data_IF_148020475386
#
_entry.id   IF_148020475386
#
_cell.length_a   1.000
_cell.length_b   1.000
_cell.length_c   1.000
_cell.angle_alpha   90.00
_cell.angle_beta   90.00
_cell.angle_gamma   90.00
#
_symmetry.space_group_name_H-M   'P 1'
#
loop_
_entity.id
_entity.type
_entity.pdbx_description
1 polymer ?
#
# COMPACT_ATOMS: atom_id res chain seq x y z
N UNK A 1 -3.79 20.96 -37.87
CA UNK A 1 -3.47 21.23 -36.44
C UNK A 1 -4.62 20.37 -35.49
N UNK A 2 -6.06 20.01 -36.34
CA UNK A 2 -6.32 18.97 -35.00
C UNK A 2 -6.53 17.43 -35.34
N UNK A 3 -6.01 16.92 -36.55
CA UNK A 3 -5.35 15.73 -36.78
C UNK A 3 -3.89 15.54 -36.21
N UNK A 4 -3.23 16.17 -35.98
CA UNK A 4 -1.81 16.29 -34.94
C UNK A 4 -2.72 15.92 -33.37
N UNK A 5 -3.21 16.63 -32.95
CA UNK A 5 -3.84 16.94 -31.57
C UNK A 5 -4.53 15.61 -31.14
N UNK A 6 -5.05 15.08 -32.12
CA UNK A 6 -5.79 13.74 -31.76
C UNK A 6 -5.27 12.39 -31.99
N UNK A 7 -4.26 12.49 -32.55
CA UNK A 7 -3.32 11.22 -32.80
C UNK A 7 -2.10 11.39 -31.47
N UNK A 8 -1.72 12.32 -31.16
CA UNK A 8 -1.09 12.56 -29.85
C UNK A 8 -2.19 11.89 -28.88
N UNK A 9 -2.90 12.70 -28.49
CA UNK A 9 -4.11 12.45 -27.75
C UNK A 9 -4.33 10.75 -27.51
N UNK A 10 -4.86 10.18 -29.02
CA UNK A 10 -5.18 8.37 -28.99
C UNK A 10 -3.43 8.00 -28.67
N UNK A 11 -2.44 8.24 -28.83
CA UNK A 11 -1.45 7.54 -28.30
C UNK A 11 -0.90 7.47 -26.99
N UNK A 12 -1.48 8.71 -25.89
CA UNK A 12 -1.22 8.90 -24.23
C UNK A 12 -2.12 8.15 -24.01
N UNK A 13 -3.81 8.61 -24.44
CA UNK A 13 -4.49 7.10 -24.06
C UNK A 13 -4.64 5.88 -23.91
N UNK A 14 -3.13 5.31 -24.90
CA UNK A 14 -2.99 3.67 -25.20
C UNK A 14 -2.08 3.33 -24.25
N UNK A 15 -1.13 4.68 -24.25
CA UNK A 15 0.17 4.42 -23.22
C UNK A 15 -0.59 4.39 -21.68
N UNK A 16 -1.36 5.24 -21.36
CA UNK A 16 -1.75 5.78 -19.99
C UNK A 16 -2.77 4.12 -19.48
N UNK A 17 -3.73 3.79 -20.36
CA UNK A 17 -4.24 2.74 -19.71
C UNK A 17 -3.48 1.26 -19.94
N UNK A 18 -2.48 1.00 -20.51
CA UNK A 18 -1.84 -0.38 -20.76
C UNK A 18 -0.81 -0.16 -19.60
N UNK A 19 -0.86 0.67 -18.64
CA UNK A 19 0.11 0.54 -17.98
C UNK A 19 -0.46 -0.26 -16.64
N UNK A 20 -1.71 -0.43 -16.47
CA UNK A 20 -2.44 -1.08 -15.14
C UNK A 20 -2.44 -2.09 -15.93
N UNK A 21 -2.88 -2.41 -16.88
CA UNK A 21 -3.07 -4.28 -17.53
C UNK A 21 -1.77 -4.77 -16.85
N UNK A 22 -0.25 -4.29 -17.24
CA UNK A 22 0.65 -4.89 -16.81
C UNK A 22 1.43 -4.91 -15.28
N UNK A 23 0.67 -3.61 -15.19
CA UNK A 23 2.02 -3.31 -13.46
C UNK A 23 0.81 -4.16 -11.85
N UNK A 24 -0.36 -4.54 -12.49
CA UNK A 24 -1.49 -4.63 -11.45
C UNK A 24 -1.57 -6.58 -10.94
N UNK A 25 -0.90 -6.99 -12.24
CA UNK A 25 -0.84 -8.45 -12.47
C UNK A 25 0.72 -8.85 -11.49
N UNK A 26 1.83 -8.27 -12.02
CA UNK A 26 2.78 -8.35 -11.37
C UNK A 26 3.18 -7.85 -9.92
N UNK A 27 2.49 -6.68 -9.16
CA UNK A 27 2.33 -6.15 -8.18
C UNK A 27 1.43 -7.40 -7.30
N UNK A 28 0.07 -7.84 -7.85
CA UNK A 28 -0.34 -8.83 -7.14
C UNK A 28 0.44 -9.94 -6.96
N UNK A 29 1.29 -11.17 -8.12
CA UNK A 29 1.87 -11.80 -8.24
C UNK A 29 3.19 -11.88 -7.08
N UNK A 30 4.09 -10.39 -6.75
CA UNK A 30 4.87 -10.22 -5.86
C UNK A 30 4.72 -10.88 -4.42
N UNK A 31 3.50 -9.52 -4.38
CA UNK A 31 2.65 -10.19 -2.93
C UNK A 31 1.79 -11.51 -2.73
N UNK A 32 1.36 -12.49 -3.48
CA UNK A 32 1.33 -13.66 -3.48
C UNK A 32 2.32 -14.38 -3.20
N UNK A 33 3.35 -14.55 -3.76
CA UNK A 33 4.46 -15.01 -3.09
C UNK A 33 5.04 -15.14 -1.99
N UNK A 34 5.30 -13.80 -2.06
CA UNK A 34 5.26 -13.32 -0.42
C UNK A 34 4.76 -13.76 0.64
N UNK A 35 2.93 -14.17 0.20
CA UNK A 35 2.02 -14.29 1.13
C UNK A 35 2.53 -16.10 1.38
N UNK A 36 2.63 -16.43 0.18
CA UNK A 36 2.83 -18.18 0.48
C UNK A 36 4.01 -18.41 0.87
N UNK A 37 5.31 -17.44 0.58
CA UNK A 37 6.04 -17.91 1.26
C UNK A 37 6.37 -17.40 2.92
N UNK A 38 5.56 -16.62 3.47
CA UNK A 38 5.46 -16.64 4.45
C UNK A 38 4.48 -17.13 5.24
N UNK A 39 3.74 -18.04 4.36
CA UNK A 39 2.28 -18.35 5.27
C UNK A 39 1.27 -18.20 5.73
N UNK A 40 0.88 -16.71 4.73
CA UNK A 40 -0.28 -15.87 5.25
C UNK A 40 0.10 -15.27 6.67
N UNK A 41 1.05 -14.57 6.66
CA UNK A 41 1.81 -14.17 7.66
C UNK A 41 0.62 -13.02 8.37
N UNK A 42 -0.10 -12.17 7.39
CA UNK A 42 -0.96 -11.01 6.87
C UNK A 42 -2.15 -11.54 8.29
N UNK A 43 -2.60 -12.66 8.04
CA UNK A 43 -4.05 -13.17 8.36
C UNK A 43 -3.64 -13.74 9.94
N UNK A 44 -2.59 -14.11 9.72
CA UNK A 44 -2.40 -15.08 11.04
C UNK A 44 -1.35 -13.91 12.36
N UNK A 45 -1.07 -12.64 12.14
CA UNK A 45 -0.39 -11.69 13.17
C UNK A 45 -0.96 -10.61 12.90
N UNK A 46 -2.12 -10.52 12.19
CA UNK A 46 -3.14 -9.10 12.49
C UNK A 46 -4.10 -8.97 13.63
N UNK A 47 -4.32 -10.13 14.71
CA UNK A 47 -5.11 -10.00 15.83
C UNK A 47 -4.24 -9.81 16.67
N UNK A 48 -2.50 -10.04 16.75
CA UNK A 48 -1.69 -10.16 17.40
C UNK A 48 -1.05 -8.38 17.52
N UNK A 49 -1.22 -7.96 16.21
CA UNK A 49 -0.86 -6.67 15.99
C UNK A 49 -1.82 -5.48 16.79
N UNK A 50 -2.79 -5.63 16.29
CA UNK A 50 -3.98 -5.03 16.61
C UNK A 50 -4.03 -4.96 18.09
N UNK A 51 -4.01 -6.19 18.95
CA UNK A 51 -2.98 -6.05 20.14
C UNK A 51 -2.32 -5.46 20.99
N UNK A 52 -1.28 -5.28 20.31
CA UNK A 52 -0.21 -4.75 20.19
C UNK A 52 -0.36 -3.49 20.78
N UNK A 53 -0.84 -2.85 19.33
CA UNK A 53 -1.08 -1.41 19.16
C UNK A 53 -1.78 -0.75 19.80
N UNK A 54 -3.03 -1.23 20.58
CA UNK A 54 -3.98 -1.08 21.32
C UNK A 54 -3.53 -1.21 22.90
N UNK A 55 -2.05 -2.02 22.94
CA UNK A 55 -2.11 -2.33 24.67
C UNK A 55 -1.32 -0.93 25.20
N UNK A 56 -1.50 -1.25 26.23
CA UNK A 56 -0.92 0.10 27.37
C UNK A 56 0.76 0.33 27.77
N UNK A 57 1.09 -0.77 27.11
CA UNK A 57 3.20 -0.75 26.43
C UNK A 57 2.86 -0.10 25.26
N UNK A 58 2.74 -0.11 24.43
CA UNK A 58 2.58 0.80 23.20
C UNK A 58 2.42 2.32 23.43
N UNK A 59 1.63 2.44 24.67
CA UNK A 59 1.35 3.67 24.92
C UNK A 59 2.11 4.45 26.03
N UNK A 60 3.33 4.17 26.47
CA UNK A 60 3.91 4.20 27.26
C UNK A 60 5.24 4.30 27.10
N UNK A 61 6.13 5.24 26.48
CA UNK A 61 7.01 5.25 25.61
C UNK A 61 8.74 4.85 26.05
N UNK A 62 8.57 3.54 26.21
CA UNK A 62 9.21 3.25 26.81
C UNK A 62 10.50 2.01 25.65
N UNK A 63 9.87 2.19 24.86
CA UNK A 63 10.93 1.08 23.62
C UNK A 63 11.80 2.22 22.79
N UNK A 64 12.66 1.81 22.10
CA UNK A 64 13.68 2.61 20.97
C UNK A 64 12.89 2.77 20.12
N UNK A 65 11.62 3.60 19.71
CA UNK A 65 11.27 3.87 18.61
C UNK A 65 10.82 5.47 19.08
N UNK A 66 11.12 6.60 18.63
CA UNK A 66 10.76 7.83 18.93
C UNK A 66 9.10 8.44 18.57
N UNK A 67 8.40 7.13 18.10
CA UNK A 67 7.08 7.43 17.85
C UNK A 67 6.28 6.19 17.88
N UNK A 68 4.94 6.43 18.84
CA UNK A 68 4.23 5.65 19.49
C UNK A 68 3.57 4.29 18.38
N UNK A 69 3.37 3.45 18.23
CA UNK A 69 2.61 2.64 17.21
C UNK A 69 1.88 2.99 16.27
N UNK A 70 0.98 3.23 17.11
CA UNK A 70 -0.35 3.73 16.68
C UNK A 70 -0.28 5.10 15.59
N UNK A 71 0.91 6.03 16.49
CA UNK A 71 1.16 7.19 15.77
C UNK A 71 1.89 6.85 14.22
N UNK A 72 2.70 5.97 14.52
CA UNK A 72 2.91 5.17 12.63
C UNK A 72 2.17 4.90 12.13
N UNK A 73 1.29 4.06 12.32
CA UNK A 73 0.26 3.26 11.56
C UNK A 73 -0.79 4.56 11.52
N UNK A 74 -1.03 5.57 12.01
CA UNK A 74 -2.12 6.61 11.67
C UNK A 74 -1.78 7.64 10.68
N UNK A 75 -0.11 7.61 11.06
CA UNK A 75 0.81 8.32 9.45
C UNK A 75 1.00 7.35 8.11
N UNK A 76 1.06 6.05 8.58
CA UNK A 76 1.45 5.74 7.29
C UNK A 76 -0.12 5.48 6.34
N UNK A 77 -1.34 5.66 7.43
CA UNK A 77 -2.62 5.28 6.51
C UNK A 77 -3.21 6.70 5.98
N UNK A 78 -2.69 7.91 6.88
CA UNK A 78 -3.00 9.33 6.32
C UNK A 78 -2.54 9.37 4.94
N UNK A 79 -1.22 8.72 4.48
CA UNK A 79 -0.28 8.81 3.78
C UNK A 79 -0.73 7.60 2.40
N UNK A 80 -1.48 6.87 2.89
CA UNK A 80 -2.31 5.50 1.87
C UNK A 80 -3.42 6.32 1.46
N UNK A 81 -4.64 6.92 2.48
CA UNK A 81 -5.54 7.15 2.15
C UNK A 81 -6.29 8.99 1.90
N UNK A 82 -4.85 9.54 1.94
CA UNK A 82 -5.43 11.34 1.98
C UNK A 82 -5.54 12.12 0.72
N UNK A 83 -5.16 10.88 -0.96
CA UNK A 83 -6.04 11.62 -1.27
C UNK A 83 -5.87 10.71 -3.15
N UNK A 84 -6.43 9.06 -2.60
CA UNK A 84 -6.04 8.63 -3.61
C UNK A 84 -7.05 7.08 -3.76
N UNK A 85 -7.88 6.89 -3.20
CA UNK A 85 -9.26 6.29 -2.85
C UNK A 85 -10.36 7.17 -4.18
#
# INVERSE_FOLDING_TARGET
MELFLNNLASWLDKTASNIWTIMVPILFGVGLILSIRLGFIQFRKLGTAFKVMFSRRSRKGGGEGDVSPFAAVSTALAATVGNGN
#
